data_IF_892102402682
#
_entry.id   IF_892102402682
#
_cell.length_a   1.000
_cell.length_b   1.000
_cell.length_c   1.000
_cell.angle_alpha   90.00
_cell.angle_beta   90.00
_cell.angle_gamma   90.00
#
_symmetry.space_group_name_H-M   'P 1'
#
loop_
_entity.id
_entity.type
_entity.pdbx_description
1 polymer ?
#
# COMPACT_ATOMS: atom_id res chain seq x y z
N UNK A 1 18.67 -12.69 8.01
CA UNK A 1 20.43 -13.84 8.00
C UNK A 1 20.12 -13.98 6.38
N UNK A 2 21.52 -14.46 5.87
CA UNK A 2 21.70 -15.13 4.67
C UNK A 2 21.91 -16.39 4.67
N UNK A 3 21.26 -17.50 3.45
CA UNK A 3 21.76 -18.66 4.08
C UNK A 3 22.63 -19.25 2.82
N UNK A 4 23.76 -19.90 3.07
CA UNK A 4 24.57 -19.93 1.71
C UNK A 4 25.33 -21.47 1.73
N UNK A 5 25.68 -21.70 0.67
CA UNK A 5 26.53 -23.43 0.86
C UNK A 5 27.89 -23.20 0.49
N UNK A 6 28.72 -24.04 1.61
CA UNK A 6 30.29 -24.14 1.48
C UNK A 6 30.48 -25.56 1.64
N UNK A 7 31.26 -26.29 0.69
CA UNK A 7 32.10 -27.41 0.75
C UNK A 7 30.50 -28.68 1.03
N UNK A 8 29.80 -28.05 0.63
CA UNK A 8 28.60 -29.04 0.48
C UNK A 8 27.32 -28.69 2.13
N UNK A 9 28.17 -28.12 2.74
CA UNK A 9 27.29 -28.00 4.60
C UNK A 9 26.71 -26.56 4.28
N UNK A 10 25.48 -26.56 4.11
CA UNK A 10 24.23 -25.39 4.45
C UNK A 10 24.68 -24.54 5.83
N UNK A 11 25.44 -23.03 5.42
CA UNK A 11 25.24 -21.81 6.67
C UNK A 11 24.63 -20.98 6.44
N UNK A 12 24.90 -20.13 7.31
CA UNK A 12 23.83 -19.04 7.65
C UNK A 12 25.03 -17.98 8.23
N UNK A 13 24.77 -16.80 7.48
CA UNK A 13 25.65 -15.48 8.42
C UNK A 13 24.43 -14.61 8.16
N UNK A 14 24.96 -13.16 8.86
CA UNK A 14 23.90 -12.24 9.39
C UNK A 14 24.89 -11.32 8.32
N UNK A 15 23.74 -10.34 8.21
CA UNK A 15 24.29 -9.25 6.86
C UNK A 15 24.69 -7.68 7.51
N UNK A 16 25.88 -6.91 7.42
CA UNK A 16 26.03 -5.79 7.59
C UNK A 16 25.26 -4.98 6.26
N UNK A 17 24.22 -4.17 7.40
CA UNK A 17 23.56 -3.12 6.63
C UNK A 17 24.33 -2.22 6.90
N UNK A 18 25.53 -1.58 5.61
CA UNK A 18 25.90 -0.56 5.91
C UNK A 18 25.27 0.86 5.21
N UNK A 19 25.20 1.66 6.32
CA UNK A 19 24.91 2.84 6.28
C UNK A 19 25.08 3.72 5.27
N UNK A 20 26.14 3.23 4.77
CA UNK A 20 26.91 4.28 3.36
C UNK A 20 26.74 3.98 1.83
N UNK A 21 25.73 4.20 1.50
CA UNK A 21 25.56 4.76 0.38
C UNK A 21 24.26 4.92 -0.53
N UNK A 22 23.84 5.88 -1.01
CA UNK A 22 22.34 6.64 -1.13
C UNK A 22 22.25 6.75 -2.47
N UNK A 23 22.71 5.36 -3.00
CA UNK A 23 22.06 5.33 -4.37
C UNK A 23 21.49 3.71 -4.62
N UNK A 24 20.03 4.36 -4.96
CA UNK A 24 19.20 3.36 -4.77
C UNK A 24 19.07 1.64 -4.05
N UNK A 25 19.01 1.78 -2.50
CA UNK A 25 19.17 0.56 -1.92
C UNK A 25 18.31 -0.38 -2.77
N UNK A 26 18.34 -1.29 -3.12
CA UNK A 26 17.60 -2.32 -3.09
C UNK A 26 16.24 -2.99 -2.15
N UNK A 27 15.31 -3.06 -1.45
CA UNK A 27 14.95 -3.40 -0.50
C UNK A 27 14.98 -5.01 -0.51
N UNK A 28 15.71 -5.59 -0.07
CA UNK A 28 15.94 -7.50 0.51
C UNK A 28 14.91 -7.88 0.67
N UNK A 29 13.94 -8.66 -0.03
CA UNK A 29 13.00 -9.69 0.54
C UNK A 29 13.50 -11.11 0.86
N UNK A 30 12.62 -11.94 1.61
CA UNK A 30 12.93 -13.43 1.62
C UNK A 30 12.72 -13.70 0.21
N UNK A 31 13.49 -15.00 -0.01
CA UNK A 31 13.80 -15.30 -1.46
C UNK A 31 14.51 -14.47 -2.42
N UNK A 32 15.03 -13.60 -2.23
CA UNK A 32 16.36 -13.31 -2.79
C UNK A 32 17.23 -13.77 -2.83
N UNK A 33 17.84 -14.10 -4.35
CA UNK A 33 19.17 -14.67 -4.49
C UNK A 33 20.37 -13.70 -4.42
N UNK A 34 21.20 -13.24 -3.42
CA UNK A 34 22.36 -12.49 -3.64
C UNK A 34 23.59 -12.89 -3.58
N UNK A 35 24.54 -12.18 -3.74
CA UNK A 35 26.00 -12.18 -3.89
C UNK A 35 26.48 -11.23 -2.60
N UNK A 36 27.49 -11.77 -1.97
CA UNK A 36 28.16 -11.28 -1.12
C UNK A 36 29.97 -11.96 -0.90
N UNK A 37 30.36 -10.90 -0.29
CA UNK A 37 31.29 -11.41 0.74
C UNK A 37 31.21 -11.18 2.08
N UNK A 38 32.16 -12.73 2.70
CA UNK A 38 32.57 -12.87 3.79
C UNK A 38 33.28 -12.48 4.41
N UNK A 39 33.43 -11.32 5.72
CA UNK A 39 34.51 -11.22 6.70
C UNK A 39 33.99 -10.91 7.75
N UNK A 40 35.01 -10.62 8.72
CA UNK A 40 34.84 -10.12 10.51
C UNK A 40 34.08 -9.18 10.33
N UNK A 41 32.95 -9.22 11.62
CA UNK A 41 32.78 -7.95 11.78
C UNK A 41 33.53 -6.92 12.26
N UNK A 42 33.07 -6.07 12.56
CA UNK A 42 33.67 -4.57 12.89
C UNK A 42 34.29 -4.50 13.86
N UNK A 43 34.08 -5.75 14.86
CA UNK A 43 34.83 -5.84 15.57
C UNK A 43 35.30 -6.97 16.35
N UNK A 44 35.62 -7.61 14.99
CA UNK A 44 36.41 -9.15 14.46
C UNK A 44 35.80 -10.41 15.10
N UNK A 45 34.87 -10.40 16.16
CA UNK A 45 34.09 -11.23 16.97
C UNK A 45 33.39 -12.27 16.30
N UNK A 46 33.40 -12.08 15.06
CA UNK A 46 32.17 -12.85 14.14
C UNK A 46 32.10 -12.84 12.62
N UNK A 47 31.73 -13.46 12.32
CA UNK A 47 31.58 -13.68 10.53
C UNK A 47 30.40 -12.83 9.98
N UNK A 48 30.27 -11.72 9.03
CA UNK A 48 29.43 -11.29 8.48
C UNK A 48 29.66 -11.09 7.19
N UNK A 49 28.46 -10.96 6.64
CA UNK A 49 28.09 -10.90 5.52
C UNK A 49 28.78 -9.37 4.61
N UNK A 50 29.18 -8.76 4.08
CA UNK A 50 29.60 -7.63 3.12
C UNK A 50 28.99 -7.38 2.01
N UNK A 51 28.94 -5.91 1.56
CA UNK A 51 29.13 -6.21 0.04
C UNK A 51 27.82 -6.99 -0.92
N UNK A 52 26.41 -7.05 -0.02
CA UNK A 52 25.76 -7.71 -0.67
C UNK A 52 24.62 -7.03 -1.93
N UNK A 53 24.77 -7.56 -2.64
CA UNK A 53 24.48 -7.42 -3.87
C UNK A 53 23.17 -8.10 -4.36
N UNK A 54 21.64 -7.76 -4.85
CA UNK A 54 20.44 -8.57 -5.61
C UNK A 54 20.98 -9.20 -6.52
N UNK A 55 20.63 -10.02 -7.07
CA UNK A 55 20.79 -11.25 -8.36
C UNK A 55 19.35 -11.32 -8.93
N UNK A 56 18.51 -12.16 -8.06
CA UNK A 56 17.39 -12.28 -8.89
C UNK A 56 15.86 -12.61 -7.86
N UNK A 57 15.04 -12.60 -7.31
CA UNK A 57 14.05 -13.70 -6.74
C UNK A 57 13.08 -14.03 -7.86
N UNK A 58 12.94 -15.48 -7.52
CA UNK A 58 12.33 -16.77 -8.91
C UNK A 58 10.94 -16.43 -8.25
N UNK A 59 10.92 -16.50 -7.05
CA UNK A 59 9.34 -16.93 -7.03
C UNK A 59 8.54 -15.16 -6.93
N UNK A 60 9.34 -13.96 -6.86
CA UNK A 60 8.44 -12.81 -7.04
C UNK A 60 8.50 -12.84 -8.78
N UNK A 61 9.08 -13.21 -9.11
CA UNK A 61 8.71 -13.10 -10.74
C UNK A 61 8.10 -14.51 -11.03
N UNK A 62 7.73 -15.26 -10.23
CA UNK A 62 6.60 -16.30 -10.98
C UNK A 62 5.29 -15.88 -10.62
N UNK A 63 5.55 -15.02 -9.30
CA UNK A 63 4.20 -14.58 -9.03
C UNK A 63 3.89 -13.32 -10.30
N UNK A 64 4.41 -12.38 -10.41
CA UNK A 64 4.37 -11.46 -11.21
C UNK A 64 4.03 -12.27 -12.69
N UNK A 65 4.09 -13.02 -13.10
CA UNK A 65 3.77 -13.82 -14.37
C UNK A 65 2.23 -14.28 -14.14
N UNK A 66 2.40 -15.01 -12.66
CA UNK A 66 0.75 -15.50 -12.44
C UNK A 66 -0.08 -14.47 -12.69
N UNK A 67 0.12 -13.16 -12.05
CA UNK A 67 -0.37 -12.29 -11.75
C UNK A 67 -1.20 -11.67 -13.70
N UNK A 68 -0.33 -11.72 -14.67
CA UNK A 68 -0.97 -11.81 -16.41
C UNK A 68 -2.12 -12.67 -16.46
N UNK A 69 -1.95 -13.85 -16.27
CA UNK A 69 -3.28 -14.65 -15.96
C UNK A 69 -4.21 -14.62 -14.73
N UNK A 70 -4.23 -14.51 -13.90
CA UNK A 70 -4.78 -14.58 -12.75
C UNK A 70 -4.27 -13.78 -11.63
N UNK A 71 -4.99 -13.31 -11.08
CA UNK A 71 -4.49 -12.06 -10.08
C UNK A 71 -4.91 -12.35 -8.46
N UNK A 72 -5.51 -13.55 -8.30
CA UNK A 72 -5.85 -14.15 -6.67
C UNK A 72 -4.94 -15.19 -6.43
N UNK A 73 -4.81 -14.51 -5.37
CA UNK A 73 -3.96 -15.22 -4.35
C UNK A 73 -4.44 -15.40 -2.58
N UNK A 74 -4.21 -16.51 -2.48
CA UNK A 74 -4.03 -16.70 -0.70
C UNK A 74 -3.05 -16.45 -0.37
N UNK A 75 -3.01 -15.78 1.32
CA UNK A 75 -2.33 -15.63 2.28
C UNK A 75 -2.35 -14.82 3.29
N UNK A 76 -2.07 -15.29 4.76
CA UNK A 76 -1.99 -14.91 5.92
C UNK A 76 -1.65 -13.54 6.49
N UNK A 77 -2.60 -13.04 6.83
CA UNK A 77 -2.62 -11.33 7.56
C UNK A 77 -1.68 -11.36 8.31
N UNK A 78 -0.86 -10.56 8.38
CA UNK A 78 0.37 -9.65 9.46
C UNK A 78 0.42 -8.83 9.90
N UNK A 79 0.59 -8.47 10.93
CA UNK A 79 0.76 -6.61 11.42
C UNK A 79 2.73 -7.34 11.81
N UNK A 80 3.63 -5.93 11.89
CA UNK A 80 4.44 -5.41 11.95
C UNK A 80 4.31 -4.46 12.39
N UNK A 81 4.92 -3.46 13.69
CA UNK A 81 5.08 -2.15 13.39
C UNK A 81 3.58 -1.22 13.35
N UNK A 82 2.71 -1.48 13.23
CA UNK A 82 1.15 -1.00 12.95
C UNK A 82 0.99 -0.88 11.57
N UNK A 83 2.01 -1.91 10.56
CA UNK A 83 2.25 -2.02 8.61
C UNK A 83 1.29 -3.11 8.92
N UNK A 84 -0.12 -3.60 7.57
CA UNK A 84 0.20 -4.81 7.49
C UNK A 84 0.69 -5.12 6.87
N UNK A 85 0.60 -7.05 6.59
CA UNK A 85 1.43 -7.33 5.36
C UNK A 85 0.85 -8.22 5.46
N UNK A 86 0.16 -9.25 3.93
CA UNK A 86 0.07 -10.81 3.90
C UNK A 86 1.36 -11.41 3.46
N UNK A 87 1.51 -12.85 4.11
CA UNK A 87 2.54 -13.98 3.45
C UNK A 87 2.06 -14.77 2.83
N UNK A 88 2.04 -14.27 1.21
CA UNK A 88 1.10 -15.27 0.11
C UNK A 88 2.20 -16.61 0.45
N UNK A 89 1.04 -17.77 0.21
CA UNK A 89 1.28 -19.00 0.97
C UNK A 89 2.43 -19.92 0.61
N UNK A 90 2.96 -19.97 -0.74
CA UNK A 90 3.37 -20.37 -1.82
C UNK A 90 4.83 -20.35 -1.58
N UNK A 91 4.79 -19.23 -1.77
CA UNK A 91 6.28 -18.15 -1.97
C UNK A 91 7.01 -17.76 -0.45
N UNK A 92 5.94 -17.67 0.39
CA UNK A 92 6.27 -17.00 1.72
C UNK A 92 6.70 -15.53 1.21
N UNK A 93 6.37 -15.16 0.51
CA UNK A 93 6.79 -13.63 0.42
C UNK A 93 5.81 -12.85 1.03
N UNK A 94 5.91 -11.35 1.56
CA UNK A 94 5.56 -10.79 2.24
C UNK A 94 5.56 -9.30 1.26
N UNK A 95 3.80 -8.84 1.41
CA UNK A 95 3.43 -7.15 0.39
C UNK A 95 3.01 -6.97 1.58
N UNK A 96 3.21 -5.34 1.34
CA UNK A 96 2.34 -4.47 2.35
C UNK A 96 1.30 -4.45 1.54
N UNK A 97 0.26 -4.43 2.87
CA UNK A 97 -1.45 -4.21 2.33
C UNK A 97 -1.60 -3.06 2.55
N UNK A 98 -2.17 -2.25 1.17
CA UNK A 98 -2.78 -0.81 1.03
C UNK A 98 -4.23 -1.07 1.19
N UNK A 99 -4.08 0.01 2.51
CA UNK A 99 -5.19 0.19 3.15
C UNK A 99 -5.98 1.51 2.36
N UNK A 100 -7.03 0.91 2.50
CA UNK A 100 -7.69 2.78 2.27
C UNK A 100 -7.88 3.47 3.53
N UNK A 101 -8.21 4.83 3.16
CA UNK A 101 -8.53 5.54 4.25
C UNK A 101 -9.53 5.92 4.84
N UNK A 102 -10.97 4.94 4.40
CA UNK A 102 -12.08 4.77 4.71
C UNK A 102 -12.16 3.19 4.73
N UNK A 103 -11.39 2.18 5.14
CA UNK A 103 -11.58 0.86 5.31
C UNK A 103 -11.21 0.72 6.55
N UNK A 104 -12.24 -0.09 7.81
CA UNK A 104 -12.00 -0.30 8.97
C UNK A 104 -10.86 -1.32 8.89
N UNK A 105 -9.73 -0.72 9.72
CA UNK A 105 -8.41 -2.02 9.96
C UNK A 105 -8.81 -3.01 10.17
N UNK A 106 -8.58 -3.98 10.10
CA UNK A 106 -8.45 -5.35 10.67
C UNK A 106 -8.91 -5.77 11.84
N UNK A 107 -9.19 -6.86 12.30
CA UNK A 107 -9.07 -7.08 13.87
C UNK A 107 -8.32 -8.10 14.05
N UNK A 108 -7.83 -8.03 15.31
CA UNK A 108 -7.06 -8.83 16.16
C UNK A 108 -7.29 -10.64 15.69
N UNK A 109 -8.46 -10.73 15.28
CA UNK A 109 -9.52 -12.09 15.01
C UNK A 109 -8.81 -12.92 13.84
N UNK A 110 -8.45 -11.48 13.00
CA UNK A 110 -8.49 -11.71 11.56
C UNK A 110 -6.83 -12.15 11.37
N UNK A 111 -6.00 -11.29 12.16
CA UNK A 111 -4.94 -11.73 12.52
C UNK A 111 -4.70 -13.19 12.04
N UNK A 112 -3.24 -13.66 10.98
CA UNK A 112 -2.91 -15.13 11.16
C UNK A 112 -3.72 -15.75 10.14
N UNK A 113 -5.67 -15.54 9.86
CA UNK A 113 -6.38 -16.00 9.06
C UNK A 113 -5.79 -16.04 7.82
N UNK A 114 -6.40 -16.70 6.82
CA UNK A 114 -6.07 -16.60 5.72
C UNK A 114 -6.88 -16.15 4.69
N UNK A 115 -6.21 -14.88 4.12
CA UNK A 115 -7.08 -13.92 3.40
C UNK A 115 -7.24 -13.85 1.82
N UNK A 116 -7.47 -13.66 0.86
CA UNK A 116 -7.85 -13.88 -0.43
C UNK A 116 -7.41 -12.19 -0.96
N UNK A 117 -6.25 -12.13 -1.79
CA UNK A 117 -5.96 -10.66 -2.08
C UNK A 117 -5.67 -10.50 -3.65
N UNK A 118 -4.96 -9.46 -4.32
CA UNK A 118 -4.57 -9.31 -5.24
C UNK A 118 -3.23 -8.58 -5.06
N UNK A 119 -2.25 -8.46 -6.41
CA UNK A 119 -1.31 -7.81 -6.58
C UNK A 119 -1.11 -6.62 -6.76
N UNK A 120 -0.80 -5.35 -6.47
CA UNK A 120 -1.12 -3.93 -7.23
C UNK A 120 0.48 -3.70 -7.52
N UNK A 121 0.79 -2.84 -8.37
CA UNK A 121 1.68 -1.98 -8.94
C UNK A 121 2.95 -2.97 -9.45
N UNK A 122 2.51 -4.23 -10.10
CA UNK A 122 3.64 -5.34 -10.76
C UNK A 122 4.83 -4.69 -11.58
N UNK A 123 4.40 -3.85 -12.09
CA UNK A 123 5.06 -2.93 -13.24
C UNK A 123 6.49 -2.57 -12.78
N UNK A 124 6.21 -2.49 -11.35
CA UNK A 124 7.91 -2.17 -10.68
C UNK A 124 7.57 -2.95 -9.12
N UNK A 125 9.03 -4.05 -9.04
CA UNK A 125 8.94 -4.52 -8.07
C UNK A 125 9.33 -4.34 -6.56
N UNK A 126 9.61 -3.24 -6.97
CA UNK A 126 9.98 -2.81 -5.53
C UNK A 126 9.34 -1.96 -4.86
N UNK A 127 7.78 -1.78 -5.45
CA UNK A 127 6.49 -1.18 -5.17
C UNK A 127 5.47 -2.31 -5.28
N UNK A 128 5.34 -3.40 -4.93
CA UNK A 128 4.15 -4.10 -5.85
C UNK A 128 3.61 -4.22 -3.40
N UNK A 129 2.73 -4.06 -3.76
CA UNK A 129 1.69 -3.99 -2.44
C UNK A 129 0.45 -5.17 -2.89
N UNK A 130 -0.17 -5.63 -1.95
CA UNK A 130 -1.71 -6.36 -1.86
C UNK A 130 -2.90 -5.44 -1.50
N UNK A 131 -4.13 -5.43 -2.29
CA UNK A 131 -5.27 -4.93 -2.19
C UNK A 131 -5.90 -6.42 -1.36
N UNK A 132 -6.48 -6.85 -0.46
CA UNK A 132 -7.30 -7.80 0.13
C UNK A 132 -8.68 -7.87 -0.94
N UNK A 133 -9.13 -8.62 -1.13
CA UNK A 133 -10.82 -8.85 -1.61
C UNK A 133 -11.65 -8.88 -1.06
N UNK A 134 -11.45 -9.16 0.56
CA UNK A 134 -12.67 -8.75 1.65
C UNK A 134 -12.34 -8.06 2.34
N UNK A 135 -13.21 -6.46 2.18
CA UNK A 135 -12.71 -5.33 3.05
C UNK A 135 -14.25 -5.22 3.54
N UNK A 136 -14.04 -4.48 5.09
CA UNK A 136 -15.47 -3.49 5.23
C UNK A 136 -15.18 -1.89 4.99
N UNK A 137 -15.88 -1.22 4.85
CA UNK A 137 -15.47 0.19 5.16
C UNK A 137 -16.61 0.91 6.12
N UNK A 138 -16.12 2.58 6.37
CA UNK A 138 -16.80 3.18 7.20
C UNK A 138 -18.24 3.61 6.19
N UNK A 139 -19.66 3.53 7.60
CA UNK A 139 -20.65 4.07 6.57
C UNK A 139 -20.53 4.68 5.71
N UNK A 140 -19.91 6.23 5.73
CA UNK A 140 -20.10 7.09 4.96
C UNK A 140 -18.93 6.81 3.55
N UNK A 141 -18.62 5.66 3.05
CA UNK A 141 -17.67 5.41 1.90
C UNK A 141 -19.18 4.85 1.32
N UNK A 142 -19.86 3.67 1.80
CA UNK A 142 -21.38 3.19 1.59
C UNK A 142 -22.23 4.37 1.23
N UNK A 143 -22.22 5.33 1.82
CA UNK A 143 -22.95 6.53 1.73
C UNK A 143 -22.81 6.99 -0.48
N UNK A 144 -21.63 7.31 0.23
CA UNK A 144 -20.96 7.56 -1.18
C UNK A 144 -20.70 6.99 -2.29
N UNK A 145 -20.59 5.77 -1.65
CA UNK A 145 -20.91 4.55 -3.42
C UNK A 145 -22.47 5.17 -3.40
N UNK A 146 -23.38 4.60 -2.93
CA UNK A 146 -24.98 5.29 -3.63
C UNK A 146 -24.70 6.23 -3.96
N UNK A 147 -24.42 7.62 -3.40
CA UNK A 147 -24.67 8.77 -4.52
C UNK A 147 -23.46 9.14 -5.62
N UNK A 148 -22.75 8.05 -5.73
CA UNK A 148 -22.02 7.88 -6.77
C UNK A 148 -22.85 7.09 -8.04
N UNK A 149 -23.26 6.19 -7.63
CA UNK A 149 -24.14 5.23 -8.70
C UNK A 149 -25.48 6.07 -8.97
N UNK A 150 -26.14 6.73 -8.12
CA UNK A 150 -27.17 7.19 -8.17
C UNK A 150 -26.56 8.15 -9.49
N UNK A 151 -25.85 8.78 -9.19
CA UNK A 151 -25.41 10.78 -9.53
C UNK A 151 -26.13 11.92 -8.81
N UNK A 152 -26.14 11.54 -7.27
CA UNK A 152 -26.78 12.34 -6.38
C UNK A 152 -26.41 13.17 -5.79
N UNK A 153 -26.85 14.64 -6.23
CA UNK A 153 -25.90 15.83 -5.14
C UNK A 153 -25.79 15.60 -4.10
N UNK A 154 -25.01 15.87 -3.02
CA UNK A 154 -24.51 15.58 -1.28
C UNK A 154 -24.35 16.86 -1.40
N UNK A 155 -24.59 17.22 -0.01
CA UNK A 155 -23.93 18.34 0.87
C UNK A 155 -22.62 18.50 1.26
N UNK A 156 -21.57 18.99 1.18
CA UNK A 156 -20.18 18.97 1.58
C UNK A 156 -20.04 19.90 2.04
N UNK A 157 -19.47 20.17 3.17
CA UNK A 157 -18.70 21.18 3.81
C UNK A 157 -17.07 21.43 3.51
N UNK A 158 -16.46 22.75 3.42
CA UNK A 158 -15.58 23.44 2.99
C UNK A 158 -14.34 23.34 4.12
N UNK A 159 -13.93 22.09 4.26
CA UNK A 159 -12.85 22.42 5.31
C UNK A 159 -11.55 23.29 5.42
N UNK A 160 -11.11 23.05 4.15
CA UNK A 160 -10.21 23.85 3.61
C UNK A 160 -10.39 24.44 2.42
N UNK A 161 -9.26 25.85 2.43
CA UNK A 161 -9.08 26.62 1.36
C UNK A 161 -7.27 26.17 1.36
N UNK A 162 -6.87 26.15 -0.18
CA UNK A 162 -5.35 26.13 -0.07
C UNK A 162 -5.28 26.80 -1.80
N UNK A 163 -3.83 27.88 -2.08
CA UNK A 163 -3.65 27.94 -3.22
C UNK A 163 -3.99 26.49 -4.35
N UNK A 164 -3.41 25.41 -3.73
CA UNK A 164 -3.72 23.97 -4.58
C UNK A 164 -4.96 23.85 -4.13
N UNK A 165 -5.80 24.24 -4.10
CA UNK A 165 -7.61 23.77 -4.00
C UNK A 165 -8.23 24.04 -2.76
N UNK A 166 -9.29 23.63 -2.96
CA UNK A 166 -10.69 23.32 -2.25
C UNK A 166 -10.84 22.08 -1.95
N UNK A 167 -10.85 21.78 -0.37
CA UNK A 167 -11.28 20.32 0.36
C UNK A 167 -12.85 20.68 0.98
N UNK A 168 -13.16 19.00 0.84
CA UNK A 168 -14.41 19.37 1.36
C UNK A 168 -14.77 17.70 1.99
N UNK A 169 -15.55 18.23 3.25
CA UNK A 169 -16.03 16.75 4.11
C UNK A 169 -17.61 16.40 3.63
N UNK A 170 -17.61 15.18 3.06
CA UNK A 170 -18.85 14.28 2.56
C UNK A 170 -19.35 13.81 3.99
N UNK A 171 -20.32 13.38 4.04
CA UNK A 171 -21.31 12.99 5.09
C UNK A 171 -20.58 12.46 6.51
N UNK A 172 -20.24 13.75 6.55
CA UNK A 172 -19.90 14.02 8.28
C UNK A 172 -17.86 14.55 7.62
N UNK A 173 -17.26 14.16 9.29
CA UNK A 173 -15.88 14.83 9.09
C UNK A 173 -14.69 13.43 8.16
N UNK A 174 -14.93 12.23 8.08
CA UNK A 174 -14.65 11.01 7.81
C UNK A 174 -14.18 11.20 6.15
N UNK A 175 -15.30 11.83 5.62
CA UNK A 175 -14.62 11.19 4.16
C UNK A 175 -14.20 12.80 3.65
N UNK A 176 -12.51 12.94 3.47
CA UNK A 176 -11.98 14.13 2.90
C UNK A 176 -12.11 13.85 1.03
N UNK A 177 -12.69 15.02 0.01
CA UNK A 177 -12.28 14.99 -1.05
C UNK A 177 -11.40 16.21 -1.37
N UNK A 178 -11.30 16.53 -2.05
CA UNK A 178 -10.53 17.69 -3.60
C UNK A 178 -12.21 17.93 -4.18
N UNK A 179 -12.10 19.13 -4.39
CA UNK A 179 -12.78 19.48 -5.45
C UNK A 179 -12.20 19.67 -6.46
N UNK A 180 -12.30 19.34 -7.99
CA UNK A 180 -11.74 19.14 -9.18
C UNK A 180 -11.77 20.70 -9.69
N UNK A 181 -10.48 21.24 -10.25
CA UNK A 181 -10.23 22.50 -10.99
C UNK A 181 -11.65 22.78 -12.07
N UNK A 182 -11.82 21.48 -12.59
CA UNK A 182 -13.14 21.92 -13.88
C UNK A 182 -14.62 22.20 -13.10
N UNK A 183 -14.57 22.73 -12.22
CA UNK A 183 -16.01 22.80 -11.21
C UNK A 183 -16.45 24.26 -11.54
N UNK A 184 -17.49 24.43 -12.29
CA UNK A 184 -18.38 24.54 -12.88
C UNK A 184 -18.29 26.67 -11.58
N UNK A 185 -19.11 27.39 -11.66
CA UNK A 185 -19.30 28.82 -11.52
C UNK A 185 -18.87 28.51 -9.83
N UNK A 186 -17.81 28.64 -9.13
CA UNK A 186 -18.16 28.26 -7.45
C UNK A 186 -18.53 29.59 -7.07
N UNK A 187 -19.50 29.65 -5.94
CA UNK A 187 -20.04 30.54 -5.06
C UNK A 187 -18.99 31.70 -5.20
N UNK A 188 -19.17 32.71 -5.44
CA UNK A 188 -18.10 33.90 -4.82
C UNK A 188 -17.73 34.32 -3.54
N UNK A 189 -16.54 33.84 -3.13
CA UNK A 189 -16.34 34.08 -1.82
C UNK A 189 -16.33 32.70 -0.80
N UNK A 190 -16.24 31.96 -1.42
CA UNK A 190 -16.30 30.62 -0.52
C UNK A 190 -14.81 30.95 0.38
N UNK A 191 -15.70 30.61 1.61
CA UNK A 191 -14.57 30.04 2.80
C UNK A 191 -14.71 28.60 3.55
N UNK A 192 -13.97 28.51 4.71
CA UNK A 192 -14.24 27.08 5.30
C UNK A 192 -15.89 27.61 6.46
N UNK A 193 -15.88 26.33 6.62
CA UNK A 193 -16.89 26.01 7.09
C UNK A 193 -19.04 26.22 6.32
N UNK A 194 -18.25 26.58 4.81
CA UNK A 194 -19.39 26.69 4.11
C UNK A 194 -19.90 25.52 3.55
N UNK A 195 -21.09 25.35 3.08
CA UNK A 195 -21.64 24.12 2.64
C UNK A 195 -21.87 24.52 1.28
N UNK A 196 -21.50 23.48 0.46
CA UNK A 196 -21.40 23.20 -0.66
C UNK A 196 -22.48 22.24 -1.37
N UNK A 197 -23.08 22.17 -2.65
CA UNK A 197 -23.61 20.81 -2.91
C UNK A 197 -22.28 20.47 -4.13
N UNK A 198 -22.58 19.43 -4.09
CA UNK A 198 -21.26 18.56 -4.63
C UNK A 198 -22.24 17.41 -5.61
N UNK A 199 -21.65 17.09 -7.09
CA UNK A 199 -21.57 15.91 -7.44
C UNK A 199 -20.01 15.12 -7.37
N UNK A 200 -20.07 13.67 -7.02
CA UNK A 200 -19.16 12.36 -6.75
C UNK A 200 -18.83 12.05 -8.60
N UNK A 201 -18.03 12.78 -8.86
CA UNK A 201 -17.88 12.28 -10.61
C UNK A 201 -16.76 11.39 -10.13
N UNK A 202 -16.04 10.79 -9.14
CA UNK A 202 -15.22 9.52 -9.50
C UNK A 202 -15.14 8.78 -8.00
N UNK A 203 -15.22 7.76 -7.91
CA UNK A 203 -15.02 6.97 -6.29
C UNK A 203 -14.00 5.85 -6.69
N UNK A 204 -13.16 5.73 -5.52
CA UNK A 204 -12.18 4.46 -5.83
C UNK A 204 -12.33 3.90 -4.38
N UNK A 205 -11.76 3.01 -4.14
CA UNK A 205 -11.32 2.32 -2.78
C UNK A 205 -10.52 3.32 -2.24
N UNK A 206 -9.63 3.99 -2.78
CA UNK A 206 -8.24 5.07 -2.41
C UNK A 206 -8.42 6.59 -2.76
N UNK A 207 -9.67 6.71 -3.75
CA UNK A 207 -10.01 8.15 -4.12
C UNK A 207 -11.02 8.59 -4.10
N UNK A 208 -11.57 9.68 -3.84
CA UNK A 208 -13.00 10.40 -4.30
C UNK A 208 -12.01 11.98 -5.27
N UNK A 209 -13.29 11.78 -6.08
CA UNK A 209 -13.15 13.42 -6.67
C UNK A 209 -14.71 13.99 -6.84
N UNK A 210 -15.04 15.33 -7.16
CA UNK A 210 -16.32 15.86 -6.21
C UNK A 210 -15.99 17.03 -7.56
N UNK A 211 -17.60 17.61 -8.08
CA UNK A 211 -17.64 18.93 -8.55
C UNK A 211 -18.24 19.61 -8.28
N UNK A 212 -18.85 20.54 -8.03
CA UNK A 212 -19.80 21.86 -7.54
C UNK A 212 -21.29 21.75 -8.53
N UNK A 213 -21.65 21.93 -7.69
CA UNK A 213 -23.39 21.90 -8.79
C UNK A 213 -24.07 23.50 -7.97
N UNK A 214 -24.39 24.33 -9.14
CA UNK A 214 -25.30 25.38 -8.98
C UNK A 214 -26.49 24.79 -8.36
#
# INVERSE_FOLDING_TARGET
MIEYIVNGRKKVVNGSMVKNNINKKHAFHIGDVVSFTIGLSARGDRMQAGNIRFLYNNALDALINKVKKENNFIGYLKVVDNTYFVKEIDSYLFFPVQLSPWQLKPTEAQLNEAVTFELLHTDNKNKITASLFTTKFIPEYYSAERAYKKQQPVQATVYKISPHGIYLYLFGDKMKAKLSPKAGKLPPQLKTGDTIRVLITYLSKMKIAVEAIL
#
